data_IF_780153584593
#
_entry.id   IF_780153584593
#
_cell.length_a   1.000
_cell.length_b   1.000
_cell.length_c   1.000
_cell.angle_alpha   90.00
_cell.angle_beta   90.00
_cell.angle_gamma   90.00
#
_symmetry.space_group_name_H-M   'P 1'
#
loop_
_entity.id
_entity.type
_entity.pdbx_description
1 polymer ?
#
# COMPACT_ATOMS: atom_id res chain seq x y z
N UNK A 1 4.15 25.71 -1.08
CA UNK A 1 2.99 24.89 -1.59
C UNK A 1 3.53 23.95 -2.78
N UNK A 2 3.57 22.66 -2.35
CA UNK A 2 3.63 22.02 -3.45
C UNK A 2 2.39 21.48 -4.54
N UNK A 3 2.66 20.95 -5.41
CA UNK A 3 1.62 20.58 -6.40
C UNK A 3 2.00 19.33 -7.10
N UNK A 4 0.97 18.22 -6.32
CA UNK A 4 1.07 16.74 -6.70
C UNK A 4 -0.69 16.64 -7.72
N UNK A 5 -0.06 16.08 -9.20
CA UNK A 5 -0.90 15.16 -9.67
C UNK A 5 -1.02 13.74 -9.44
N UNK A 6 -2.44 13.19 -8.89
CA UNK A 6 -2.66 12.01 -8.72
C UNK A 6 -2.76 10.98 -9.85
N UNK A 7 -2.42 9.96 -9.70
CA UNK A 7 -2.89 8.34 -10.27
C UNK A 7 -4.48 7.67 -9.32
N UNK A 8 -5.21 7.37 -10.03
CA UNK A 8 -6.52 6.22 -9.94
C UNK A 8 -5.90 5.70 -8.10
N UNK A 9 -4.76 4.97 -8.19
CA UNK A 9 -4.07 3.88 -7.55
C UNK A 9 -3.90 4.61 -6.21
N UNK A 10 -3.84 5.79 -6.47
CA UNK A 10 -3.05 6.20 -4.85
C UNK A 10 -4.33 6.57 -3.71
N UNK A 11 -5.53 6.60 -4.81
CA UNK A 11 -7.03 6.74 -3.75
C UNK A 11 -7.56 5.30 -3.82
N UNK A 12 -7.42 4.54 -5.06
CA UNK A 12 -7.86 3.19 -4.56
C UNK A 12 -6.98 2.69 -3.91
N UNK A 13 -6.14 2.70 -3.38
CA UNK A 13 -4.66 2.27 -2.49
C UNK A 13 -5.60 2.55 -0.62
N UNK A 14 -5.54 3.75 -0.84
CA UNK A 14 -6.22 4.67 0.58
C UNK A 14 -6.56 5.68 0.52
N UNK A 15 -7.73 6.54 0.82
CA UNK A 15 -8.02 7.61 1.00
C UNK A 15 -7.10 9.14 1.63
N UNK A 16 -6.86 7.74 2.53
CA UNK A 16 -5.62 8.89 3.98
C UNK A 16 -4.52 9.53 3.08
N UNK A 17 -4.33 8.89 1.84
CA UNK A 17 -3.27 9.54 1.02
C UNK A 17 -3.11 10.84 0.59
N UNK A 18 -4.21 10.97 0.52
CA UNK A 18 -5.33 12.67 0.04
C UNK A 18 -4.72 13.77 1.64
N UNK A 19 -5.21 12.99 2.53
CA UNK A 19 -4.75 13.57 3.47
C UNK A 19 -2.88 14.00 3.97
N UNK A 20 -2.31 12.92 3.61
CA UNK A 20 -1.05 12.95 3.70
C UNK A 20 -0.26 13.59 2.59
N UNK A 21 -0.41 13.39 1.26
CA UNK A 21 -0.14 14.64 0.23
C UNK A 21 -0.20 15.85 0.65
N UNK A 22 -1.62 16.68 0.97
CA UNK A 22 -2.45 17.93 1.12
C UNK A 22 -1.72 18.49 2.61
N UNK A 23 -0.91 17.74 3.26
CA UNK A 23 -0.16 18.31 4.47
C UNK A 23 -1.44 19.69 5.09
N UNK A 24 -2.38 18.97 5.53
CA UNK A 24 -3.00 20.01 5.79
C UNK A 24 -3.35 21.33 5.14
N UNK A 25 -3.37 21.53 3.85
CA UNK A 25 -3.75 22.27 3.41
C UNK A 25 -2.65 22.94 2.56
N UNK A 26 -1.59 22.63 3.16
CA UNK A 26 0.21 23.16 2.28
C UNK A 26 0.02 22.72 1.36
N UNK A 27 -0.18 22.08 0.52
CA UNK A 27 -0.11 21.18 -1.09
C UNK A 27 -1.36 21.42 -1.84
N UNK A 28 -1.03 21.41 -2.94
CA UNK A 28 -2.65 21.69 -3.51
C UNK A 28 -2.33 20.14 -4.41
N UNK A 29 -3.91 19.02 -4.07
CA UNK A 29 -3.81 18.08 -4.89
C UNK A 29 -4.57 17.88 -6.31
N UNK A 30 -3.87 17.54 -7.44
CA UNK A 30 -4.55 17.86 -8.62
C UNK A 30 -4.88 16.36 -9.40
N UNK A 31 -6.55 16.45 -9.42
CA UNK A 31 -6.71 15.48 -9.99
C UNK A 31 -7.67 15.30 -11.34
N UNK A 32 -7.18 13.99 -12.71
CA UNK A 32 -7.50 14.64 -13.64
C UNK A 32 -9.13 14.07 -13.44
N UNK A 33 -9.80 14.57 -14.40
CA UNK A 33 -11.32 13.96 -14.51
C UNK A 33 -11.45 12.23 -15.10
N UNK A 34 -10.12 11.91 -15.65
CA UNK A 34 -10.40 10.23 -15.32
C UNK A 34 -10.73 9.35 -14.65
N UNK A 35 -9.19 10.09 -13.67
CA UNK A 35 -9.54 9.12 -12.45
C UNK A 35 -10.78 9.35 -11.44
N UNK A 36 -12.00 10.37 -11.88
CA UNK A 36 -12.83 10.59 -11.31
C UNK A 36 -13.88 9.58 -11.81
N UNK A 37 -13.70 9.04 -13.11
CA UNK A 37 -14.42 8.50 -13.83
C UNK A 37 -13.93 6.71 -13.50
N UNK A 38 -13.33 6.55 -13.36
CA UNK A 38 -12.46 5.41 -13.07
C UNK A 38 -12.95 5.33 -11.48
N UNK A 39 -12.86 6.02 -10.46
CA UNK A 39 -13.20 5.61 -9.46
C UNK A 39 -14.88 5.24 -9.14
N UNK A 40 -15.77 5.98 -9.85
CA UNK A 40 -16.98 5.67 -9.79
C UNK A 40 -17.23 4.49 -11.09
N UNK A 41 -16.59 3.84 -11.40
CA UNK A 41 -16.73 2.31 -12.44
C UNK A 41 -16.24 1.20 -11.15
N UNK A 42 -15.60 2.08 -10.24
CA UNK A 42 -15.35 0.82 -9.06
C UNK A 42 -15.80 1.30 -7.72
N UNK A 43 -17.15 2.29 -7.44
CA UNK A 43 -18.04 2.09 -6.10
C UNK A 43 -18.85 0.91 -6.04
N UNK A 44 -19.21 -0.19 -7.11
CA UNK A 44 -19.33 -1.12 -6.60
C UNK A 44 -18.60 -2.40 -6.40
N UNK A 45 -18.91 -2.94 -5.52
CA UNK A 45 -18.41 -4.60 -4.74
C UNK A 45 -17.92 -4.09 -3.50
N UNK A 46 -17.39 -5.08 -3.01
CA UNK A 46 -17.30 -5.67 -1.44
C UNK A 46 -15.74 -5.01 -1.37
N UNK A 47 -14.78 -5.05 -1.57
CA UNK A 47 -13.59 -5.41 -1.67
C UNK A 47 -12.96 -3.75 -1.32
N UNK A 48 -12.03 -3.91 -1.13
CA UNK A 48 -10.89 -2.34 -0.53
C UNK A 48 -10.89 -0.82 -1.34
N UNK A 49 -10.77 -1.49 -2.82
CA UNK A 49 -10.80 -0.80 -3.54
C UNK A 49 -12.01 -0.07 -3.56
N UNK A 50 -12.92 -0.79 -3.64
CA UNK A 50 -14.42 -0.49 -3.68
C UNK A 50 -14.59 0.38 -3.07
N UNK A 51 -14.21 0.24 -1.25
CA UNK A 51 -14.28 0.62 -0.37
C UNK A 51 -13.97 2.52 -0.10
N UNK A 52 -12.60 2.11 -0.90
CA UNK A 52 -11.91 3.69 -1.11
C UNK A 52 -12.89 4.68 -2.03
N UNK A 53 -13.14 3.84 -3.26
CA UNK A 53 -13.68 4.57 -3.78
C UNK A 53 -15.28 5.51 -4.06
N UNK A 54 -15.72 4.85 -3.02
CA UNK A 54 -17.20 5.35 -2.46
C UNK A 54 -16.96 6.25 -1.07
N UNK A 55 -15.26 6.06 -0.20
CA UNK A 55 -14.88 6.85 0.93
C UNK A 55 -14.46 8.66 -0.05
N UNK A 56 -13.71 8.23 -1.13
CA UNK A 56 -13.57 9.59 -2.01
C UNK A 56 -14.69 10.30 -2.35
N UNK A 57 -15.82 9.73 -2.62
CA UNK A 57 -16.90 10.04 -3.56
C UNK A 57 -17.47 10.89 -2.19
N UNK A 58 -17.70 10.35 -1.05
CA UNK A 58 -18.30 10.77 0.14
C UNK A 58 -17.43 12.39 0.14
N UNK A 59 -16.13 12.38 0.53
CA UNK A 59 -15.23 13.55 0.76
C UNK A 59 -15.13 14.58 -0.02
N UNK A 60 -15.89 14.19 -1.42
CA UNK A 60 -15.72 15.61 -2.49
C UNK A 60 -17.84 15.74 -2.05
N UNK A 61 -18.67 15.04 -1.62
CA UNK A 61 -19.68 15.95 -1.50
C UNK A 61 -19.56 17.26 0.10
N UNK A 62 -18.59 16.00 0.44
CA UNK A 62 -18.39 17.59 1.81
C UNK A 62 -17.48 18.43 1.61
N UNK A 63 -17.02 18.59 0.32
CA UNK A 63 -16.09 19.68 -0.39
C UNK A 63 -16.93 21.31 -0.31
N UNK A 64 -16.22 22.22 -0.14
CA UNK A 64 -16.77 23.70 -1.48
C UNK A 64 -16.04 23.93 -2.46
N UNK A 65 -17.08 24.32 -2.85
CA UNK A 65 -16.57 24.63 -4.44
C UNK A 65 -16.04 26.35 -4.05
N UNK A 66 -14.77 26.42 -4.28
CA UNK A 66 -14.46 27.92 -4.20
C UNK A 66 -13.86 28.93 -5.15
N UNK A 67 -13.45 28.16 -6.47
CA UNK A 67 -13.31 29.04 -7.51
C UNK A 67 -12.68 28.11 -8.92
N UNK A 68 -13.22 28.67 -10.23
CA UNK A 68 -13.23 27.85 -11.46
C UNK A 68 -11.22 27.86 -11.68
N UNK A 69 -11.06 27.25 -12.36
CA UNK A 69 -9.77 27.26 -13.06
C UNK A 69 -9.93 26.93 -14.42
N UNK A 70 -9.17 27.99 -15.56
CA UNK A 70 -9.46 27.79 -16.80
C UNK A 70 -8.00 28.34 -17.34
N UNK A 71 -7.34 27.29 -18.23
CA UNK A 71 -6.05 27.73 -18.89
C UNK A 71 -5.92 27.15 -19.79
N UNK A 72 -5.56 27.61 -21.25
CA UNK A 72 -6.04 27.58 -21.86
C UNK A 72 -6.60 25.95 -22.53
N UNK A 73 -6.42 24.83 -22.64
CA UNK A 73 -7.05 23.46 -22.80
C UNK A 73 -7.46 22.95 -21.33
N UNK A 74 -7.12 23.32 -20.76
CA UNK A 74 -7.71 23.01 -19.46
C UNK A 74 -8.43 23.93 -18.75
N UNK A 75 -9.27 22.90 -17.82
CA UNK A 75 -10.70 23.67 -17.39
C UNK A 75 -10.67 22.78 -15.65
N UNK A 76 -11.19 23.58 -14.85
CA UNK A 76 -11.59 22.57 -13.61
C UNK A 76 -12.07 23.56 -12.72
N UNK A 77 -12.22 23.36 -11.30
CA UNK A 77 -12.61 23.54 -10.27
C UNK A 77 -12.07 23.34 -8.90
N UNK A 78 -11.51 24.44 -8.47
CA UNK A 78 -10.88 24.03 -6.78
C UNK A 78 -11.93 23.92 -5.85
N UNK A 79 -11.88 22.82 -4.85
CA UNK A 79 -12.69 21.90 -3.74
C UNK A 79 -11.82 22.12 -2.64
N UNK A 80 -12.25 22.78 -1.70
CA UNK A 80 -11.68 22.89 -0.20
C UNK A 80 -12.29 21.64 0.45
N UNK A 81 -11.59 21.38 1.44
CA UNK A 81 -12.44 20.34 2.96
C UNK A 81 -12.23 21.03 4.06
N UNK A 82 -13.20 21.35 5.02
CA UNK A 82 -12.07 21.83 6.19
C UNK A 82 -11.86 21.16 7.31
N UNK A 83 -12.14 19.87 7.28
CA UNK A 83 -11.60 18.93 8.04
C UNK A 83 -10.90 17.98 8.00
N UNK A 84 -9.76 17.56 7.76
CA UNK A 84 -8.90 17.64 7.91
C UNK A 84 -8.70 18.95 6.86
N UNK A 85 -7.76 19.89 6.74
CA UNK A 85 -7.82 20.97 5.44
C UNK A 85 -6.84 20.63 4.31
N UNK A 86 -7.95 20.32 2.95
CA UNK A 86 -7.40 19.45 2.10
C UNK A 86 -7.68 20.72 0.68
N UNK A 87 -6.77 20.94 -0.27
CA UNK A 87 -7.29 22.14 -1.46
C UNK A 87 -7.00 21.13 -2.46
N UNK A 88 -7.89 20.63 -3.38
CA UNK A 88 -8.38 19.57 -4.53
C UNK A 88 -8.44 20.70 -5.99
N UNK A 89 -7.49 20.33 -6.88
CA UNK A 89 -8.19 20.95 -8.18
C UNK A 89 -8.98 19.78 -8.99
N UNK A 90 -10.00 19.75 -9.42
CA UNK A 90 -10.53 18.48 -10.01
C UNK A 90 -10.57 19.38 -11.72
N UNK A 91 -9.90 18.53 -12.35
CA UNK A 91 -9.42 19.06 -13.86
C UNK A 91 -9.60 18.05 -14.93
N UNK A 92 -10.53 18.65 -16.31
CA UNK A 92 -10.44 17.64 -17.15
C UNK A 92 -9.79 18.62 -18.50
N UNK A 93 -9.51 17.88 -19.35
CA UNK A 93 -9.07 17.99 -20.70
C UNK A 93 -9.86 18.58 -22.10
N UNK A 94 -10.08 19.35 -22.48
CA UNK A 94 -11.09 19.78 -23.53
C UNK A 94 -11.16 18.67 -24.60
N UNK A 95 -9.70 17.78 -25.28
CA UNK A 95 -9.52 16.81 -26.15
C UNK A 95 -8.61 16.21 -25.48
N UNK A 96 -8.31 14.90 -26.39
CA UNK A 96 -7.05 13.74 -25.51
C UNK A 96 -6.62 13.38 -27.18
N UNK A 97 -5.12 13.77 -27.28
CA UNK A 97 -4.38 13.21 -28.57
C UNK A 97 -3.96 11.67 -28.37
N UNK A 98 -4.16 10.91 -27.51
CA UNK A 98 -4.15 9.54 -27.20
C UNK A 98 -5.23 8.66 -27.67
N UNK A 99 -6.45 9.62 -28.26
CA UNK A 99 -7.40 9.05 -28.59
C UNK A 99 -7.20 9.28 -30.04
N UNK A 100 -6.33 9.52 -30.78
CA UNK A 100 -6.14 9.46 -32.52
C UNK A 100 -5.21 8.12 -32.58
N UNK A 101 -5.60 6.85 -31.84
CA UNK A 101 -4.10 5.87 -31.95
C UNK A 101 -4.91 4.61 -32.57
N UNK A 102 -4.37 3.54 -32.87
CA UNK A 102 -4.63 2.12 -32.68
C UNK A 102 -5.58 2.02 -31.24
N UNK A 103 -6.61 1.20 -31.43
CA UNK A 103 -7.13 0.27 -30.39
C UNK A 103 -5.95 -0.19 -28.95
N UNK A 104 -5.76 -0.07 -27.97
CA UNK A 104 -5.31 0.15 -26.90
C UNK A 104 -6.47 -0.52 -25.94
N UNK A 105 -6.09 -1.21 -24.61
CA UNK A 105 -7.05 -1.70 -23.53
C UNK A 105 -7.26 -0.62 -23.12
N UNK A 106 -8.43 -0.21 -22.34
CA UNK A 106 -9.30 0.68 -21.73
C UNK A 106 -8.06 1.39 -20.66
N UNK A 107 -7.76 0.35 -19.62
CA UNK A 107 -6.96 0.76 -18.57
C UNK A 107 -5.68 1.65 -19.54
N UNK A 108 -4.57 1.19 -19.93
CA UNK A 108 -3.61 1.81 -20.87
C UNK A 108 -4.22 3.21 -21.62
N UNK A 109 -5.38 3.42 -22.04
CA UNK A 109 -6.29 4.49 -22.79
C UNK A 109 -6.14 5.53 -21.82
N UNK A 110 -6.55 5.13 -20.39
CA UNK A 110 -7.04 6.18 -19.11
C UNK A 110 -5.59 6.57 -18.61
N UNK A 111 -4.53 5.66 -18.87
CA UNK A 111 -2.83 6.15 -18.29
C UNK A 111 -2.54 7.10 -18.78
N UNK A 112 -2.53 7.44 -20.28
CA UNK A 112 -2.14 7.94 -20.89
C UNK A 112 -2.93 9.28 -20.89
N UNK A 113 -4.57 9.30 -20.84
CA UNK A 113 -5.10 10.70 -20.34
C UNK A 113 -4.84 11.22 -19.16
N UNK A 114 -4.30 10.57 -18.25
CA UNK A 114 -3.92 11.02 -16.74
C UNK A 114 -2.59 11.47 -17.19
N UNK A 115 -1.60 11.04 -17.85
CA UNK A 115 -0.44 11.38 -17.90
C UNK A 115 -0.46 12.95 -18.93
N UNK A 116 -0.94 13.01 -20.16
CA UNK A 116 -1.15 14.36 -20.96
C UNK A 116 -2.17 15.38 -20.12
N UNK A 117 -2.89 15.50 -18.94
CA UNK A 117 -3.22 16.25 -18.32
C UNK A 117 -2.31 16.40 -16.99
N UNK A 118 -1.75 15.89 -16.84
CA UNK A 118 -0.39 16.29 -15.69
C UNK A 118 0.72 16.50 -16.94
N UNK A 119 1.12 16.55 -17.72
CA UNK A 119 1.84 17.28 -19.02
C UNK A 119 1.25 18.27 -19.20
N UNK A 120 -0.18 18.41 -19.68
CA UNK A 120 -0.06 19.65 -19.83
C UNK A 120 -0.65 21.16 -18.59
N UNK A 121 -0.52 20.50 -17.39
CA UNK A 121 -0.64 21.04 -16.12
C UNK A 121 0.95 21.47 -15.98
N UNK A 122 1.90 20.66 -15.81
CA UNK A 122 3.35 21.19 -15.88
C UNK A 122 3.40 21.93 -16.69
N UNK A 123 3.34 22.10 -17.90
CA UNK A 123 3.63 22.85 -19.47
C UNK A 123 3.40 24.32 -18.99
N UNK A 124 1.43 23.74 -19.07
CA UNK A 124 1.42 25.48 -18.91
C UNK A 124 0.73 26.33 -17.71
N UNK A 125 1.15 25.73 -16.81
CA UNK A 125 1.21 26.53 -15.15
C UNK A 125 1.66 26.02 -14.02
N UNK A 126 2.38 24.90 -13.93
CA UNK A 126 2.57 24.50 -13.11
C UNK A 126 4.36 23.41 -13.24
N UNK A 127 5.85 24.19 -13.67
CA UNK A 127 6.80 22.94 -13.85
C UNK A 127 7.17 22.49 -12.76
N UNK A 128 6.80 23.03 -11.67
CA UNK A 128 7.56 22.22 -10.12
C UNK A 128 6.27 20.90 -9.87
N UNK A 129 5.41 20.72 -10.57
CA UNK A 129 4.34 19.71 -10.15
C UNK A 129 5.26 18.43 -10.19
N UNK A 130 4.57 17.45 -9.00
CA UNK A 130 4.61 16.05 -9.46
C UNK A 130 4.21 15.13 -9.67
N UNK A 131 3.81 14.21 -10.72
CA UNK A 131 3.07 12.76 -10.43
C UNK A 131 3.25 12.19 -9.44
N UNK A 132 2.30 12.07 -8.88
CA UNK A 132 2.26 10.20 -8.04
C UNK A 132 1.81 9.30 -8.87
N UNK A 133 1.99 8.23 -8.45
CA UNK A 133 1.49 6.89 -8.63
C UNK A 133 2.16 5.77 -7.85
N UNK A 134 1.03 5.20 -7.40
CA UNK A 134 1.87 3.84 -6.69
C UNK A 134 2.41 2.71 -7.96
N UNK A 135 1.75 2.69 -9.52
CA UNK A 135 2.18 1.88 -10.79
C UNK A 135 3.28 2.16 -11.06
N UNK A 136 4.50 1.59 -10.59
CA UNK A 136 5.84 1.46 -11.26
C UNK A 136 5.89 1.74 -12.87
N UNK A 137 4.99 1.17 -13.57
CA UNK A 137 4.99 1.21 -15.40
C UNK A 137 4.47 2.75 -15.57
N UNK A 138 3.53 3.34 -14.88
CA UNK A 138 3.04 4.47 -14.99
C UNK A 138 3.72 5.70 -14.61
N UNK A 139 4.52 5.42 -13.86
CA UNK A 139 5.74 6.29 -13.38
C UNK A 139 7.19 6.34 -14.39
N UNK A 140 7.19 5.39 -15.10
CA UNK A 140 8.03 5.23 -16.30
C UNK A 140 7.82 5.75 -17.31
N UNK A 141 6.51 6.04 -17.80
CA UNK A 141 5.77 6.35 -18.44
C UNK A 141 6.08 7.90 -18.28
N UNK A 142 5.70 8.16 -17.34
CA UNK A 142 5.56 9.78 -16.78
C UNK A 142 7.21 10.01 -17.10
N UNK A 143 8.02 9.66 -16.61
CA UNK A 143 9.36 10.52 -17.04
C UNK A 143 9.55 9.90 -18.22
N UNK A 144 9.24 9.16 -19.07
CA UNK A 144 9.71 9.81 -20.65
C UNK A 144 8.96 10.98 -21.02
N UNK A 145 7.97 11.53 -20.66
CA UNK A 145 6.92 12.47 -20.88
C UNK A 145 8.02 14.29 -20.60
N UNK A 146 8.83 14.04 -19.07
CA UNK A 146 9.89 14.58 -18.73
C UNK A 146 9.45 15.23 -17.52
N UNK A 147 8.25 13.95 -16.65
CA UNK A 147 7.40 14.92 -15.55
C UNK A 147 8.53 14.51 -14.45
N UNK A 148 8.19 14.90 -13.50
CA UNK A 148 8.87 14.70 -12.41
C UNK A 148 7.87 13.76 -11.71
N UNK A 149 8.14 12.60 -11.17
CA UNK A 149 7.35 11.62 -10.35
C UNK A 149 8.07 11.55 -9.14
N UNK A 150 6.98 10.97 -8.19
CA UNK A 150 7.33 10.64 -6.77
C UNK A 150 6.06 9.47 -6.71
N UNK A 151 7.03 8.36 -5.32
CA UNK A 151 5.70 7.70 -5.03
C UNK A 151 4.92 7.84 -3.71
N UNK A 152 4.39 7.77 -2.71
CA UNK A 152 3.77 7.84 -1.50
C UNK A 152 4.92 7.31 -0.56
N UNK A 153 6.15 7.92 -0.34
CA UNK A 153 6.71 7.45 0.96
C UNK A 153 5.77 7.01 1.52
N UNK A 154 5.24 6.15 2.25
CA UNK A 154 4.54 5.64 3.32
C UNK A 154 5.56 6.03 4.72
N UNK A 155 5.61 7.37 5.16
CA UNK A 155 5.58 7.21 6.54
C UNK A 155 4.68 5.90 7.74
N UNK A 156 4.16 4.83 6.66
CA UNK A 156 4.70 3.97 7.62
C UNK A 156 5.75 3.42 7.68
N UNK A 157 6.28 3.63 8.47
CA UNK A 157 6.76 2.89 9.78
C UNK A 157 5.27 1.80 9.82
N UNK A 158 5.25 0.54 8.59
CA UNK A 158 4.58 -0.12 9.14
C UNK A 158 5.13 -0.21 10.41
N UNK A 159 4.01 -1.30 11.32
CA UNK A 159 4.12 -1.05 12.35
C UNK A 159 4.91 -2.48 12.12
N UNK A 160 6.50 -2.61 12.21
CA UNK A 160 6.68 -3.65 11.40
C UNK A 160 6.55 -4.64 12.80
N UNK A 161 5.72 -5.32 12.92
CA UNK A 161 4.69 -6.40 13.38
C UNK A 161 5.70 -7.69 13.10
N UNK A 162 7.05 -7.43 13.29
CA UNK A 162 8.65 -8.44 13.00
C UNK A 162 8.03 -9.28 13.83
N UNK A 163 7.09 -10.00 14.26
CA UNK A 163 6.42 -10.66 15.24
C UNK A 163 7.59 -12.47 14.88
N UNK A 164 8.08 -12.56 14.22
CA UNK A 164 9.59 -13.26 13.82
C UNK A 164 10.34 -12.86 13.31
N UNK A 165 11.83 -13.30 14.12
CA UNK A 165 13.39 -13.18 14.16
C UNK A 165 13.50 -14.57 13.66
N UNK A 166 14.61 -14.12 12.88
CA UNK A 166 15.96 -15.40 12.54
C UNK A 166 17.18 -14.87 13.29
N UNK A 167 17.94 -16.20 13.84
CA UNK A 167 18.58 -15.91 14.71
C UNK A 167 19.80 -17.28 14.05
N UNK A 168 21.11 -16.84 14.07
CA UNK A 168 21.98 -17.66 13.07
C UNK A 168 23.04 -18.26 14.55
N UNK A 169 23.00 -19.26 14.95
CA UNK A 169 23.83 -20.50 15.69
C UNK A 169 24.85 -21.34 15.52
N UNK A 170 26.02 -20.94 15.49
CA UNK A 170 27.56 -22.13 15.88
C UNK A 170 26.99 -23.06 15.48
N UNK A 171 26.38 -23.52 17.23
CA UNK A 171 25.89 -24.78 17.04
C UNK A 171 24.51 -25.65 18.21
N UNK A 172 23.58 -26.28 17.66
CA UNK A 172 22.64 -25.75 18.20
C UNK A 172 22.21 -27.48 18.94
N UNK A 173 22.44 -27.30 19.85
CA UNK A 173 22.72 -27.65 21.33
C UNK A 173 21.20 -28.13 21.35
N UNK A 174 20.92 -29.58 21.90
CA UNK A 174 19.58 -30.02 21.98
C UNK A 174 17.88 -29.16 22.34
N UNK A 175 17.74 -28.53 21.28
CA UNK A 175 17.08 -27.53 21.62
C UNK A 175 15.72 -27.45 22.17
N UNK A 176 15.30 -28.91 22.80
CA UNK A 176 14.12 -28.79 23.61
C UNK A 176 13.97 -27.89 24.96
N UNK A 177 14.07 -27.24 25.12
CA UNK A 177 13.25 -26.57 26.59
C UNK A 177 14.22 -25.54 26.84
N UNK A 178 15.33 -24.96 25.52
CA UNK A 178 16.26 -23.81 25.66
C UNK A 178 15.27 -22.71 26.48
N UNK A 179 16.23 -22.17 27.35
CA UNK A 179 15.61 -20.46 27.42
C UNK A 179 15.84 -19.14 26.20
N UNK A 180 14.53 -18.99 25.56
CA UNK A 180 15.11 -18.10 24.80
C UNK A 180 15.73 -16.94 24.77
N UNK A 181 16.41 -16.47 26.13
CA UNK A 181 17.52 -15.29 26.21
C UNK A 181 18.66 -16.04 25.78
N UNK A 182 18.81 -17.40 25.48
CA UNK A 182 20.02 -18.34 25.64
C UNK A 182 20.48 -18.23 23.71
N UNK A 183 19.07 -18.34 23.15
CA UNK A 183 19.53 -18.35 21.77
C UNK A 183 19.01 -17.03 21.38
N UNK A 184 18.18 -15.86 21.86
CA UNK A 184 18.45 -14.34 21.43
C UNK A 184 18.52 -13.82 22.80
N UNK A 185 19.58 -13.32 23.07
CA UNK A 185 19.75 -12.14 24.46
C UNK A 185 19.29 -11.25 24.27
N UNK A 186 18.56 -10.54 23.55
CA UNK A 186 18.22 -9.07 22.97
C UNK A 186 16.57 -10.03 22.83
N UNK A 187 15.91 -11.09 23.29
CA UNK A 187 14.63 -11.23 23.36
C UNK A 187 13.58 -10.10 23.75
N UNK A 188 12.26 -9.98 23.08
CA UNK A 188 11.46 -9.27 23.35
C UNK A 188 10.14 -10.25 23.49
N UNK A 189 9.11 -9.63 24.37
CA UNK A 189 8.14 -10.36 24.47
C UNK A 189 7.35 -10.69 22.99
N UNK A 190 7.06 -9.11 22.53
CA UNK A 190 6.48 -9.26 21.17
C UNK A 190 6.76 -10.12 20.04
N UNK A 191 7.81 -10.88 20.34
CA UNK A 191 8.54 -12.03 19.17
C UNK A 191 8.03 -12.76 19.83
N UNK A 192 7.20 -13.95 18.70
CA UNK A 192 6.06 -14.70 19.09
C UNK A 192 7.26 -16.28 17.92
N UNK A 193 7.39 -15.69 16.82
CA UNK A 193 7.95 -16.62 15.59
C UNK A 193 9.44 -16.41 15.86
N UNK A 194 10.29 -17.80 15.32
CA UNK A 194 11.53 -17.97 15.02
C UNK A 194 12.26 -18.91 14.14
N UNK A 195 12.92 -18.34 13.40
CA UNK A 195 13.34 -19.42 12.41
C UNK A 195 15.04 -19.15 12.84
N UNK A 196 16.01 -20.50 13.60
CA UNK A 196 17.26 -20.62 13.88
C UNK A 196 17.68 -21.24 12.69
N UNK A 197 19.32 -20.68 12.10
CA UNK A 197 19.80 -21.39 11.13
C UNK A 197 21.26 -21.57 11.57
N UNK A 198 21.63 -22.95 11.83
CA UNK A 198 22.79 -23.48 11.89
C UNK A 198 24.00 -23.48 10.95
N UNK A 199 24.56 -22.51 11.26
CA UNK A 199 25.42 -21.45 10.69
C UNK A 199 26.44 -22.87 9.41
N UNK A 200 27.21 -24.31 10.54
CA UNK A 200 27.57 -25.20 10.13
C UNK A 200 27.08 -25.81 8.65
N UNK A 201 25.94 -26.12 8.73
CA UNK A 201 24.82 -27.15 8.16
C UNK A 201 23.80 -26.88 7.08
N UNK A 202 23.58 -25.37 7.90
CA UNK A 202 23.00 -24.29 7.08
C UNK A 202 21.35 -24.85 7.46
N UNK A 203 20.82 -25.56 8.45
CA UNK A 203 19.93 -26.04 8.18
C UNK A 203 18.98 -25.16 9.63
N UNK A 204 17.72 -25.10 9.17
CA UNK A 204 16.72 -24.13 9.71
C UNK A 204 15.46 -25.05 10.41
N UNK A 205 15.59 -24.45 11.57
CA UNK A 205 14.52 -25.46 12.73
C UNK A 205 13.73 -23.52 13.21
N UNK A 206 12.45 -24.22 12.67
CA UNK A 206 11.12 -23.20 13.02
C UNK A 206 10.49 -23.34 14.40
N UNK A 207 10.05 -22.35 15.67
CA UNK A 207 9.68 -22.77 16.53
C UNK A 207 9.34 -21.46 17.11
N UNK A 208 8.30 -21.03 18.00
CA UNK A 208 7.31 -20.39 18.62
C UNK A 208 7.95 -20.26 20.23
N UNK A 209 7.59 -19.60 21.24
CA UNK A 209 8.21 -18.68 22.34
C UNK A 209 7.19 -19.18 23.29
N UNK A 210 6.94 -20.23 24.35
CA UNK A 210 6.13 -20.62 25.33
C UNK A 210 6.91 -20.30 26.75
N UNK A 211 6.30 -19.75 27.16
CA UNK A 211 6.89 -19.57 28.97
C UNK A 211 8.55 -18.96 28.54
N UNK A 212 8.65 -18.18 27.65
CA UNK A 212 10.52 -18.44 27.75
C UNK A 212 10.70 -19.39 27.32
N UNK A 213 10.48 -19.98 27.13
CA UNK A 213 11.72 -21.50 26.27
C UNK A 213 11.20 -21.38 24.62
N UNK A 214 12.12 -22.20 24.03
CA UNK A 214 11.96 -21.94 22.48
C UNK A 214 11.20 -23.59 22.77
N UNK A 215 10.04 -23.34 21.83
CA UNK A 215 9.69 -24.98 21.29
C UNK A 215 9.29 -25.17 19.78
N UNK A 216 9.79 -26.22 19.91
CA UNK A 216 9.93 -26.67 17.79
C UNK A 216 8.74 -26.77 17.39
N UNK A 217 8.29 -25.79 16.14
CA UNK A 217 7.45 -26.49 15.36
C UNK A 217 7.28 -27.66 14.49
N UNK A 218 7.53 -28.76 14.77
CA UNK A 218 7.13 -30.03 14.61
C UNK A 218 6.50 -30.22 12.98
N UNK A 219 6.61 -30.98 12.18
CA UNK A 219 5.89 -31.29 10.83
C UNK A 219 4.27 -32.27 11.68
N UNK A 220 4.36 -32.38 12.93
CA UNK A 220 3.19 -33.03 13.66
C UNK A 220 1.98 -31.99 13.57
N UNK A 221 2.16 -30.68 13.41
CA UNK A 221 1.14 -29.69 12.76
C UNK A 221 0.85 -30.43 11.36
N UNK A 222 1.39 -30.54 10.50
CA UNK A 222 0.83 -30.85 9.07
C UNK A 222 0.14 -32.37 9.14
N UNK A 223 -0.04 -33.08 9.79
CA UNK A 223 -0.80 -34.61 9.84
C UNK A 223 -2.52 -34.07 9.88
N UNK A 224 -2.64 -32.90 10.08
CA UNK A 224 -4.54 -32.23 10.07
C UNK A 224 -4.88 -32.09 8.72
N UNK A 225 -6.32 -31.86 8.46
CA UNK A 225 -6.25 -31.48 7.16
C UNK A 225 -6.12 -30.30 6.29
N UNK A 226 -6.15 -29.12 6.96
CA UNK A 226 -4.33 -28.50 6.63
C UNK A 226 -3.47 -28.37 6.82
N UNK A 227 -2.89 -28.07 5.42
CA UNK A 227 -1.44 -28.26 5.58
C UNK A 227 -0.83 -27.20 5.46
N UNK A 228 0.28 -26.68 6.08
CA UNK A 228 1.30 -25.37 5.70
C UNK A 228 1.79 -25.57 4.18
N UNK A 229 1.79 -24.53 3.40
CA UNK A 229 2.53 -24.84 2.45
C UNK A 229 4.36 -24.25 2.57
N UNK A 230 4.12 -22.78 3.50
CA UNK A 230 5.24 -22.16 3.81
C UNK A 230 5.48 -22.38 5.47
N UNK A 231 6.54 -21.37 5.35
CA UNK A 231 6.69 -21.23 6.95
C UNK A 231 5.49 -19.90 7.81
N UNK A 232 5.14 -19.21 7.04
CA UNK A 232 4.67 -18.09 7.51
C UNK A 232 2.85 -18.38 8.04
N UNK A 233 2.26 -19.74 7.34
CA UNK A 233 1.15 -20.58 7.48
C UNK A 233 1.30 -21.46 8.49
N UNK A 234 2.57 -22.13 8.82
CA UNK A 234 2.97 -23.08 9.49
C UNK A 234 2.87 -22.25 10.90
N UNK A 235 3.80 -20.71 11.16
CA UNK A 235 3.45 -20.05 12.83
C UNK A 235 2.10 -19.75 12.54
N UNK A 236 1.31 -19.12 11.85
CA UNK A 236 -0.42 -19.21 11.61
C UNK A 236 -0.75 -20.03 12.35
N UNK A 237 -0.91 -21.39 11.97
CA UNK A 237 -0.97 -22.65 11.96
C UNK A 237 -0.95 -23.12 13.73
N UNK A 238 0.14 -22.67 13.91
CA UNK A 238 0.53 -23.03 15.68
C UNK A 238 -0.04 -22.36 16.54
N UNK A 239 0.03 -20.70 15.78
CA UNK A 239 -0.74 -19.97 16.69
C UNK A 239 -3.02 -20.10 16.79
N UNK A 240 -3.26 -20.80 16.20
CA UNK A 240 -4.70 -20.86 15.78
C UNK A 240 -4.41 -22.25 16.86
N UNK A 241 -3.67 -23.14 17.32
CA UNK A 241 -4.04 -24.33 17.91
C UNK A 241 -3.02 -24.37 19.17
N UNK A 242 -2.46 -23.12 19.61
CA UNK A 242 -2.46 -23.00 20.75
C UNK A 242 -3.15 -22.11 21.86
N UNK A 243 -3.61 -23.00 23.36
CA UNK A 243 -4.66 -22.54 24.13
C UNK A 243 -5.08 -21.49 24.65
N UNK A 244 -3.35 -20.84 24.81
CA UNK A 244 -3.22 -19.76 25.72
C UNK A 244 -3.54 -18.31 24.85
N UNK A 245 -3.65 -18.86 23.18
CA UNK A 245 -4.33 -17.50 22.63
C UNK A 245 -6.12 -17.58 22.62
N UNK A 246 -6.36 -16.70 23.01
CA UNK A 246 -8.06 -16.96 23.04
C UNK A 246 -8.32 -15.63 21.35
N UNK A 247 -7.48 -15.01 20.60
CA UNK A 247 -7.55 -14.21 19.19
C UNK A 247 -6.71 -14.23 18.64
N UNK A 248 -6.40 -14.80 17.35
CA UNK A 248 -5.40 -14.52 16.43
C UNK A 248 -5.60 -13.73 14.83
N UNK A 249 -4.96 -12.49 15.07
CA UNK A 249 -5.57 -11.66 13.64
C UNK A 249 -5.02 -12.13 12.89
N UNK A 250 -5.09 -12.55 11.84
CA UNK A 250 -3.90 -12.56 10.17
C UNK A 250 -4.19 -11.11 9.55
N UNK A 251 -3.25 -10.89 8.57
CA UNK A 251 -3.20 -9.89 7.92
C UNK A 251 -2.55 -10.23 6.42
N UNK A 252 -3.24 -10.85 5.66
CA UNK A 252 -2.56 -11.46 4.59
C UNK A 252 -2.94 -11.12 2.94
N UNK A 253 -1.92 -11.03 2.18
CA UNK A 253 -2.37 -10.45 0.78
C UNK A 253 -3.10 -11.25 0.30
N UNK A 254 -4.15 -11.12 -0.36
CA UNK A 254 -4.71 -11.69 -1.56
C UNK A 254 -4.03 -13.02 -2.17
N UNK A 255 -4.05 -14.18 -2.41
CA UNK A 255 -3.67 -15.14 -3.07
C UNK A 255 -2.63 -15.69 -1.96
N UNK A 256 -2.00 -15.24 -0.55
CA UNK A 256 -2.04 -16.25 0.36
C UNK A 256 -1.41 -17.17 0.85
N UNK A 257 -3.02 -17.97 0.71
CA UNK A 257 -3.19 -19.40 0.85
C UNK A 257 -3.39 -19.39 2.38
N UNK A 258 -3.91 -18.29 3.48
CA UNK A 258 -4.74 -18.23 4.18
C UNK A 258 -5.76 -18.09 4.51
#
# INVERSE_FOLDING_TARGET
>A
MKTFIIDTNVILDSVDNIYKLSDNGANLIVIPEVVIDELDSKKSGFEEINFNARQFARLLEEGEITSKFNVENLHGFYVTLSNPIVCLLLLTKQSYDCEDGKPVALNIMNDRKILEVAKNYSDLYDPTSQFISLDVMCRTRALTLDLKTDYLHGKDKALDFNFHKTVELDLIPNLDNISITSIDPDYKPENYSYTIVEKETGRHFLGTIQNSKFVFLDDKLNNRNIKAINKEQLFFLSALLDPHYNLVACEAKAGSGL
#
